data_IF_501317115008
#
_entry.id   IF_501317115008
#
_cell.length_a   1.000
_cell.length_b   1.000
_cell.length_c   1.000
_cell.angle_alpha   90.00
_cell.angle_beta   90.00
_cell.angle_gamma   90.00
#
_symmetry.space_group_name_H-M   'P 1'
#
loop_
_entity.id
_entity.type
_entity.pdbx_description
1 polymer ?
#
# COMPACT_ATOMS: atom_id res chain seq x y z
N UNK A 1 26.50 7.60 20.66
CA UNK A 1 25.42 8.32 20.09
C UNK A 1 24.23 7.36 19.63
N UNK A 2 22.86 7.86 20.35
CA UNK A 2 21.59 7.34 20.42
C UNK A 2 21.01 8.17 18.63
N UNK A 3 19.93 7.80 18.66
CA UNK A 3 19.23 7.95 17.60
C UNK A 3 18.54 9.54 17.63
N UNK A 4 18.40 10.23 19.37
CA UNK A 4 18.04 10.82 19.31
C UNK A 4 18.54 12.43 19.16
N UNK A 5 20.31 12.13 19.41
CA UNK A 5 21.28 12.92 19.30
C UNK A 5 21.80 12.90 17.93
N UNK A 6 21.27 12.10 17.14
CA UNK A 6 21.95 12.45 15.80
C UNK A 6 20.49 12.77 15.23
N UNK A 7 19.61 12.86 15.64
CA UNK A 7 18.25 13.68 14.92
C UNK A 7 18.79 15.21 15.47
N UNK A 8 18.96 15.37 17.05
CA UNK A 8 19.24 16.75 16.87
C UNK A 8 20.34 17.23 16.48
N UNK A 9 21.37 16.34 16.00
CA UNK A 9 22.67 17.12 15.27
C UNK A 9 22.25 17.18 13.19
N UNK A 10 21.30 16.99 13.22
CA UNK A 10 20.76 16.98 11.98
C UNK A 10 20.16 18.95 11.56
N UNK A 11 20.66 18.90 10.38
CA UNK A 11 20.20 20.56 10.06
C UNK A 11 18.57 20.23 9.54
N UNK A 12 17.57 21.30 9.68
CA UNK A 12 16.70 21.44 9.60
C UNK A 12 15.77 20.93 8.23
N UNK A 13 16.81 21.39 7.27
CA UNK A 13 16.59 20.85 6.07
C UNK A 13 16.74 18.93 5.60
N UNK A 14 17.50 18.56 6.10
CA UNK A 14 17.60 17.16 6.77
C UNK A 14 16.29 16.47 6.94
N UNK A 15 15.84 17.52 7.79
CA UNK A 15 14.50 16.69 8.90
C UNK A 15 13.77 16.78 8.19
N UNK A 16 13.46 18.25 7.41
CA UNK A 16 12.04 17.75 6.25
C UNK A 16 12.20 16.99 5.54
N UNK A 17 13.28 16.92 4.82
CA UNK A 17 13.40 15.24 3.97
C UNK A 17 12.68 14.23 4.74
N UNK A 18 13.33 14.42 5.58
CA UNK A 18 13.20 12.70 6.72
C UNK A 18 12.10 12.44 7.16
N UNK A 19 11.25 13.76 7.55
CA UNK A 19 9.71 13.70 7.71
C UNK A 19 9.24 13.24 6.41
N UNK A 20 9.17 14.04 5.38
CA UNK A 20 8.29 13.81 3.65
C UNK A 20 8.75 12.42 3.09
N UNK A 21 10.06 11.97 3.62
CA UNK A 21 9.99 10.62 3.14
C UNK A 21 9.05 9.46 4.18
N UNK A 22 9.44 9.83 5.44
CA UNK A 22 8.41 9.01 6.55
C UNK A 22 7.12 9.18 6.02
N UNK A 23 6.13 10.14 5.49
CA UNK A 23 4.87 10.60 5.58
C UNK A 23 4.56 9.85 4.25
N UNK A 24 5.02 10.07 2.88
CA UNK A 24 5.28 8.90 1.99
C UNK A 24 5.63 7.83 2.00
N UNK A 25 6.27 6.97 2.88
CA UNK A 25 6.81 5.41 3.37
C UNK A 25 5.00 5.21 3.80
N UNK A 26 4.89 5.81 4.49
CA UNK A 26 3.61 5.75 5.26
C UNK A 26 2.14 5.27 4.44
N UNK A 27 2.21 6.69 3.53
CA UNK A 27 0.79 6.39 2.37
C UNK A 27 1.49 5.61 1.85
N UNK A 28 2.22 5.06 1.22
CA UNK A 28 2.76 4.16 0.40
C UNK A 28 2.48 2.46 0.97
N UNK A 29 2.47 2.24 2.22
CA UNK A 29 2.35 1.06 3.28
C UNK A 29 1.03 1.14 3.20
N UNK A 30 -0.07 2.02 3.03
CA UNK A 30 -1.58 1.74 3.54
C UNK A 30 -2.01 1.19 2.16
N UNK A 31 -1.43 2.22 1.15
CA UNK A 31 -2.27 1.77 0.05
C UNK A 31 -1.98 0.64 -1.04
N UNK A 32 -0.93 -0.02 -0.18
CA UNK A 32 -0.31 -1.33 -0.58
C UNK A 32 -1.22 -1.99 -0.13
N UNK A 33 -1.45 -1.77 1.46
CA UNK A 33 -2.06 -2.43 2.27
C UNK A 33 -3.38 -3.25 1.85
N UNK A 34 -3.93 -1.65 1.50
CA UNK A 34 -5.32 -1.19 0.62
C UNK A 34 -5.98 -2.87 -0.45
N UNK A 35 -4.81 -2.24 -1.25
CA UNK A 35 -4.85 -3.09 -2.79
C UNK A 35 -4.43 -4.63 -2.48
N UNK A 36 -3.69 -5.14 -1.56
CA UNK A 36 -3.32 -6.23 -1.03
C UNK A 36 -4.73 -7.10 -0.55
N UNK A 37 -6.18 -5.81 0.07
CA UNK A 37 -7.20 -6.08 0.22
C UNK A 37 -8.05 -6.57 -0.65
N UNK A 38 -8.04 -5.72 -1.67
CA UNK A 38 -9.30 -5.32 -2.71
C UNK A 38 -8.77 -6.75 -4.04
N UNK A 39 -7.40 -6.70 -4.57
CA UNK A 39 -6.83 -7.54 -5.15
C UNK A 39 -7.92 -9.00 -5.30
N UNK A 40 -7.34 -9.97 -3.83
CA UNK A 40 -8.37 -11.12 -3.85
C UNK A 40 -9.90 -10.61 -3.93
N UNK A 41 -10.25 -9.94 -3.37
CA UNK A 41 -11.92 -9.81 -4.15
C UNK A 41 -12.29 -9.64 -5.22
N UNK A 42 -11.33 -8.24 -6.11
CA UNK A 42 -11.44 -8.08 -7.74
C UNK A 42 -11.46 -9.73 -8.79
N UNK A 43 -10.07 -10.98 -7.74
CA UNK A 43 -9.51 -12.05 -8.58
C UNK A 43 -11.16 -13.31 -8.74
N UNK A 44 -12.19 -12.92 -7.49
CA UNK A 44 -12.82 -13.45 -6.99
C UNK A 44 -14.46 -13.43 -7.55
N UNK A 45 -14.53 -11.96 -7.84
CA UNK A 45 -15.44 -11.18 -8.53
C UNK A 45 -15.47 -11.67 -10.42
N UNK A 46 -14.22 -11.42 -11.05
CA UNK A 46 -13.99 -11.50 -12.05
C UNK A 46 -13.98 -12.89 -12.64
N UNK A 47 -13.66 -14.12 -11.46
CA UNK A 47 -13.49 -15.21 -11.93
C UNK A 47 -14.59 -15.83 -11.75
N UNK A 48 -15.73 -15.41 -11.25
CA UNK A 48 -17.17 -16.06 -10.77
C UNK A 48 -17.79 -15.56 -11.33
N UNK A 49 -17.53 -13.93 -11.99
CA UNK A 49 -18.59 -13.72 -13.44
C UNK A 49 -18.04 -14.12 -13.99
N UNK A 50 -16.74 -14.87 -14.76
CA UNK A 50 -16.15 -15.48 -16.13
C UNK A 50 -17.12 -17.12 -15.81
N UNK A 51 -16.91 -17.94 -14.79
CA UNK A 51 -17.35 -19.13 -14.27
C UNK A 51 -19.27 -19.32 -14.15
N UNK A 52 -19.72 -18.35 -14.11
CA UNK A 52 -21.67 -17.86 -14.10
C UNK A 52 -21.58 -17.96 -15.79
N UNK A 53 -20.90 -16.91 -16.30
CA UNK A 53 -21.24 -17.06 -17.78
C UNK A 53 -21.03 -18.00 -18.57
N UNK A 54 -20.04 -19.09 -18.15
CA UNK A 54 -19.81 -20.14 -18.65
C UNK A 54 -20.75 -21.36 -18.73
N UNK A 55 -20.77 -21.18 -17.49
CA UNK A 55 -22.39 -22.16 -16.83
C UNK A 55 -23.66 -21.86 -17.63
N UNK A 56 -23.87 -20.47 -17.76
CA UNK A 56 -25.06 -19.88 -18.38
C UNK A 56 -25.18 -20.35 -19.59
N UNK A 57 -24.02 -20.73 -20.29
CA UNK A 57 -24.00 -20.58 -22.02
C UNK A 57 -24.79 -22.11 -21.81
N UNK A 58 -24.33 -23.05 -21.11
CA UNK A 58 -24.21 -24.71 -21.13
C UNK A 58 -25.69 -24.67 -20.92
N UNK A 59 -26.30 -24.19 -19.77
CA UNK A 59 -27.55 -24.65 -19.36
C UNK A 59 -28.99 -24.24 -20.81
#
# INVERSE_FOLDING_TARGET
MSLIERWDAMSDETKAIVKKFGAFSLLLFVALSVLRALVPLAIIAAGGYWAYKELAKRA
#
